data_IF_811723639812
#
_entry.id   IF_811723639812
#
_cell.length_a   1.000
_cell.length_b   1.000
_cell.length_c   1.000
_cell.angle_alpha   90.00
_cell.angle_beta   90.00
_cell.angle_gamma   90.00
#
_symmetry.space_group_name_H-M   'P 1'
#
loop_
_entity.id
_entity.type
_entity.pdbx_description
1 polymer ?
#
# COMPACT_ATOMS: atom_id res chain seq x y z
N UNK A 1 18.15 2.83 7.25
CA UNK A 1 17.98 3.27 5.57
C UNK A 1 17.08 3.88 5.67
N UNK A 2 17.06 5.23 5.14
CA UNK A 2 15.61 5.65 5.14
C UNK A 2 15.39 5.21 3.67
N UNK A 3 13.97 5.21 3.67
CA UNK A 3 13.20 4.51 2.45
C UNK A 3 11.37 5.45 2.44
N UNK A 4 11.22 5.03 1.64
CA UNK A 4 9.68 5.36 0.94
C UNK A 4 9.49 3.98 0.04
N UNK A 5 8.40 3.10 0.44
CA UNK A 5 7.44 2.39 -0.22
C UNK A 5 6.44 3.32 -0.96
N UNK A 6 6.14 2.89 -2.06
CA UNK A 6 4.81 3.58 -3.15
C UNK A 6 4.46 2.32 -4.09
N UNK A 7 2.99 1.67 -3.50
CA UNK A 7 2.24 0.62 -3.79
C UNK A 7 1.22 1.90 -4.04
N UNK A 8 0.44 1.07 -5.76
CA UNK A 8 -0.54 0.63 -6.03
C UNK A 8 -1.46 -0.42 -5.41
N UNK A 9 -2.74 -0.51 -5.15
CA UNK A 9 -3.01 -1.22 -4.23
C UNK A 9 -4.70 -1.40 -4.74
N UNK A 10 -5.06 -2.44 -4.78
CA UNK A 10 -6.73 -2.72 -5.25
C UNK A 10 -7.06 -3.17 -3.56
N UNK A 11 -8.00 -2.25 -3.28
CA UNK A 11 -8.76 -2.67 -1.58
C UNK A 11 -10.30 -2.64 -1.78
N UNK A 12 -10.72 -2.94 -0.77
CA UNK A 12 -12.30 -3.06 -0.38
C UNK A 12 -12.14 -1.60 0.66
N UNK A 13 -12.75 -0.44 0.59
CA UNK A 13 -13.51 0.81 1.69
C UNK A 13 -13.20 -0.46 2.74
N UNK A 14 -13.64 -1.36 3.20
CA UNK A 14 -13.96 -1.96 4.31
C UNK A 14 -13.14 -2.37 4.69
N UNK A 15 -11.88 -2.76 4.49
CA UNK A 15 -10.74 -3.24 4.84
C UNK A 15 -9.58 -2.14 5.23
N UNK A 16 -9.94 -0.97 5.19
CA UNK A 16 -9.04 -0.11 5.45
C UNK A 16 -9.06 0.16 7.09
N UNK A 17 -9.48 -0.52 7.98
CA UNK A 17 -9.61 -0.07 9.37
C UNK A 17 -8.33 -1.39 9.92
N UNK A 18 -8.28 -2.41 9.48
CA UNK A 18 -7.93 -3.70 9.53
C UNK A 18 -6.09 -2.96 9.24
N UNK A 19 -6.41 -2.53 8.15
CA UNK A 19 -4.76 -2.03 7.23
C UNK A 19 -4.34 -1.18 8.14
N UNK A 20 -5.03 -0.17 8.73
CA UNK A 20 -4.21 1.21 9.58
C UNK A 20 -3.79 0.20 10.71
N UNK A 21 -4.63 -0.50 11.15
CA UNK A 21 -4.76 -1.00 12.95
C UNK A 21 -3.44 -1.91 12.86
N UNK A 22 -2.86 -2.57 11.44
CA UNK A 22 -1.86 -4.05 11.31
C UNK A 22 -0.99 -3.39 10.32
N UNK A 23 -0.72 -2.36 9.39
CA UNK A 23 0.05 -2.25 8.68
C UNK A 23 1.10 -1.63 9.54
N UNK A 24 1.80 -1.01 10.59
CA UNK A 24 2.50 -0.54 11.18
C UNK A 24 3.54 -1.67 11.62
N UNK A 25 2.68 -2.35 12.49
CA UNK A 25 3.23 -3.13 13.35
C UNK A 25 3.86 -4.59 12.57
N UNK A 26 3.16 -5.18 11.80
CA UNK A 26 3.91 -6.01 10.60
C UNK A 26 4.62 -5.63 9.85
N UNK A 27 4.91 -4.21 9.77
CA UNK A 27 5.92 -3.76 8.51
C UNK A 27 7.08 -3.77 9.47
N UNK A 28 7.22 -3.50 10.62
CA UNK A 28 8.17 -3.33 11.44
C UNK A 28 8.65 -4.71 11.82
N UNK A 29 7.52 -5.51 12.21
CA UNK A 29 8.03 -7.18 12.22
C UNK A 29 8.92 -7.50 11.30
N UNK A 30 8.61 -7.26 9.85
CA UNK A 30 9.38 -7.75 8.85
C UNK A 30 10.69 -7.05 8.32
N UNK A 31 11.42 -5.71 8.97
CA UNK A 31 12.47 -5.18 9.18
C UNK A 31 11.98 -3.74 8.40
N UNK A 32 10.76 -3.09 8.60
CA UNK A 32 10.37 -1.58 8.22
C UNK A 32 9.22 -0.86 9.10
N UNK A 33 10.63 -0.52 9.55
CA UNK A 33 10.23 0.98 10.87
C UNK A 33 9.11 2.34 9.90
N UNK A 34 8.29 1.76 10.16
CA UNK A 34 7.16 2.72 9.51
C UNK A 34 7.32 3.98 10.95
N UNK A 35 7.72 5.62 9.85
CA UNK A 35 7.05 7.08 10.72
C UNK A 35 5.95 7.57 9.73
N UNK A 36 5.14 7.03 8.72
CA UNK A 36 3.97 7.55 8.56
C UNK A 36 3.28 6.56 7.44
N UNK A 37 2.07 6.65 7.00
CA UNK A 37 1.74 5.96 6.02
C UNK A 37 0.56 6.86 5.27
N UNK A 38 0.61 7.49 3.64
CA UNK A 38 -0.17 8.22 3.10
C UNK A 38 -1.17 7.93 2.32
N UNK A 39 -2.29 7.98 1.95
CA UNK A 39 -3.00 7.51 1.15
C UNK A 39 -3.55 8.19 0.05
N UNK A 40 -4.10 7.94 -1.28
CA UNK A 40 -4.82 8.46 -1.92
C UNK A 40 -5.61 7.08 -3.03
N UNK A 41 -7.21 8.19 -2.72
CA UNK A 41 -7.56 6.92 -4.00
C UNK A 41 -7.37 7.80 -5.68
N UNK A 42 -7.26 6.58 -6.47
CA UNK A 42 -6.97 7.45 -7.91
C UNK A 42 -8.06 6.86 -8.70
N UNK A 43 -8.63 5.58 -8.36
CA UNK A 43 -9.74 5.23 -9.10
C UNK A 43 -10.91 4.04 -8.64
N UNK A 44 -12.04 4.56 -8.89
CA UNK A 44 -13.16 3.11 -8.77
C UNK A 44 -12.43 2.05 -9.31
N UNK A 45 -12.98 0.63 -8.98
CA UNK A 45 -12.37 -0.80 -9.67
C UNK A 45 -13.63 -0.73 -10.78
N UNK A 46 -14.75 0.07 -10.85
CA UNK A 46 -15.71 -0.14 -11.77
C UNK A 46 -14.87 0.21 -13.33
N UNK A 47 -14.09 1.42 -13.00
CA UNK A 47 -12.86 1.90 -14.44
C UNK A 47 -12.18 0.28 -15.08
N UNK A 48 -12.98 0.18 -16.30
CA UNK A 48 -12.26 -0.69 -17.19
C UNK A 48 -11.06 0.09 -17.28
N UNK A 49 -9.65 -0.05 -17.15
CA UNK A 49 -8.49 0.05 -18.28
C UNK A 49 -7.46 0.50 -16.52
N UNK A 50 -7.41 -0.78 -15.65
CA UNK A 50 -6.52 -0.75 -14.93
C UNK A 50 -5.67 -2.08 -14.19
N UNK A 51 -4.54 -2.13 -14.59
CA UNK A 51 -3.47 -3.24 -14.57
C UNK A 51 -4.40 -4.54 -13.34
N UNK A 52 -4.20 -3.87 -12.25
CA UNK A 52 -4.89 -4.38 -11.06
C UNK A 52 -5.86 -4.69 -10.70
N UNK A 53 -7.22 -4.42 -11.86
CA UNK A 53 -8.45 -4.60 -11.93
C UNK A 53 -8.52 -6.14 -12.71
N UNK A 54 -7.46 -5.79 -14.29
CA UNK A 54 -7.01 -6.52 -15.44
C UNK A 54 -6.60 -8.11 -14.70
N UNK A 55 -5.77 -8.09 -13.40
CA UNK A 55 -4.88 -9.42 -12.59
C UNK A 55 -6.22 -9.55 -11.72
N UNK A 56 -7.07 -9.11 -11.65
CA UNK A 56 -8.06 -9.52 -10.52
C UNK A 56 -9.09 -10.37 -11.28
N UNK A 57 -9.03 -10.05 -12.48
CA UNK A 57 -10.57 -10.53 -13.63
C UNK A 57 -9.51 -12.00 -13.91
N UNK A 58 -8.12 -12.07 -14.29
CA UNK A 58 -7.60 -13.11 -14.28
C UNK A 58 -7.65 -13.72 -13.53
N UNK A 59 -7.25 -13.56 -12.02
CA UNK A 59 -7.25 -14.74 -11.01
C UNK A 59 -8.45 -14.93 -10.60
N UNK A 60 -9.78 -14.18 -10.58
CA UNK A 60 -10.73 -14.44 -10.23
C UNK A 60 -12.51 -14.88 -11.31
N UNK A 61 -12.05 -14.43 -12.29
CA UNK A 61 -12.88 -14.65 -13.05
C UNK A 61 -14.02 -14.03 -13.51
N UNK A 62 -14.00 -13.01 -12.68
CA UNK A 62 -14.97 -11.78 -12.25
C UNK A 62 -14.30 -10.63 -11.49
N UNK A 63 -15.10 -9.42 -11.84
CA UNK A 63 -14.78 -8.03 -11.45
C UNK A 63 -14.50 -8.12 -9.85
N UNK A 64 -14.05 -6.60 -9.28
CA UNK A 64 -13.86 -6.45 -7.95
C UNK A 64 -14.86 -5.57 -7.57
N UNK A 65 -16.13 -5.47 -7.46
CA UNK A 65 -17.01 -4.89 -7.10
C UNK A 65 -16.92 -4.13 -5.80
N UNK A 66 -16.80 -2.87 -6.05
CA UNK A 66 -16.56 -2.30 -4.57
C UNK A 66 -15.30 -2.32 -4.40
N UNK A 67 -14.75 -3.10 -4.73
CA UNK A 67 -12.86 -2.06 -4.84
C UNK A 67 -12.31 -0.96 -4.94
N UNK A 68 -11.73 -0.50 -4.69
CA UNK A 68 -10.67 0.77 -5.35
C UNK A 68 -9.05 0.54 -5.54
N UNK A 69 -9.05 1.32 -6.63
CA UNK A 69 -7.48 1.36 -6.17
C UNK A 69 -6.69 2.71 -5.86
N UNK A 70 -5.85 2.74 -4.56
CA UNK A 70 -5.22 3.41 -3.93
C UNK A 70 -3.73 3.45 -3.90
N UNK A 71 -3.17 4.47 -4.21
CA UNK A 71 -1.44 4.96 -4.01
C UNK A 71 -1.65 4.78 -2.11
N UNK A 72 -0.49 3.63 -2.05
CA UNK A 72 -0.38 3.82 -0.44
C UNK A 72 1.38 4.18 -0.51
N UNK A 73 1.78 4.93 0.09
CA UNK A 73 3.10 5.59 0.47
C UNK A 73 2.93 5.37 1.76
N UNK A 74 4.39 4.47 2.25
CA UNK A 74 4.82 4.49 3.38
C UNK A 74 6.45 5.15 3.93
N UNK A 75 6.78 5.99 4.42
CA UNK A 75 7.98 6.22 4.73
C UNK A 75 8.40 6.02 6.43
N UNK A 76 9.50 5.61 6.14
CA UNK A 76 10.49 5.36 6.85
C UNK A 76 11.83 4.86 7.11
N UNK A 77 11.96 3.80 8.07
CA UNK A 77 13.54 3.22 8.20
C UNK A 77 13.51 1.81 7.67
N UNK A 78 14.57 1.00 7.21
CA UNK A 78 14.70 -0.42 6.37
C UNK A 78 16.30 -0.73 6.75
N UNK A 79 16.36 -1.89 7.51
CA UNK A 79 17.34 -2.99 7.22
C UNK A 79 17.63 -3.64 6.33
N UNK A 80 16.17 -4.14 5.75
CA UNK A 80 15.92 -4.95 4.52
C UNK A 80 17.12 -4.08 2.98
N UNK A 81 17.42 -5.57 2.17
CA UNK A 81 17.65 -4.75 1.15
C UNK A 81 16.66 -3.93 0.51
N UNK A 82 16.60 -2.76 -0.54
CA UNK A 82 15.73 -1.95 -1.01
C UNK A 82 14.70 -2.41 -1.64
N UNK A 83 14.99 -3.80 -2.34
CA UNK A 83 14.03 -4.68 -3.45
C UNK A 83 13.30 -5.62 -2.85
N UNK A 84 13.28 -5.46 -1.33
CA UNK A 84 12.57 -6.26 0.07
C UNK A 84 11.64 -5.44 0.45
N UNK A 85 11.82 -4.39 0.57
CA UNK A 85 10.93 -3.26 1.31
C UNK A 85 9.31 -3.15 0.71
N UNK A 86 9.41 -3.32 -0.26
CA UNK A 86 7.80 -3.06 -0.66
C UNK A 86 7.06 -4.35 -0.59
N UNK A 87 7.86 -5.73 -0.70
CA UNK A 87 6.98 -6.97 -0.39
C UNK A 87 6.40 -6.80 0.84
N UNK A 88 7.64 -6.77 2.02
CA UNK A 88 7.77 -6.65 3.48
C UNK A 88 6.38 -5.51 3.83
N UNK A 89 5.86 -4.66 3.51
CA UNK A 89 4.89 -3.75 3.47
C UNK A 89 3.67 -4.39 3.12
N UNK A 90 3.79 -4.83 1.94
CA UNK A 90 2.31 -5.25 1.22
C UNK A 90 2.23 -7.10 1.85
N UNK A 91 2.97 -7.78 2.69
CA UNK A 91 2.83 -8.61 3.62
C UNK A 91 1.69 -7.58 4.46
N UNK A 92 1.63 -6.67 5.13
CA UNK A 92 0.45 -6.23 6.27
C UNK A 92 -1.08 -6.34 5.27
N UNK A 93 -1.35 -6.26 4.33
CA UNK A 93 -2.02 -6.36 3.21
C UNK A 93 -3.53 -7.57 3.74
N UNK A 94 -4.64 -7.79 3.36
CA UNK A 94 -5.32 -8.49 3.70
C UNK A 94 -4.70 -10.11 2.87
N UNK A 95 -4.97 -11.09 2.62
CA UNK A 95 -4.39 -12.18 1.85
C UNK A 95 -4.76 -11.92 0.33
N UNK A 96 -4.51 -12.50 -0.55
CA UNK A 96 -4.33 -12.30 -1.84
C UNK A 96 -5.03 -10.84 -2.54
N UNK A 97 -4.65 -9.62 -1.54
CA UNK A 97 -4.27 -8.38 -2.19
C UNK A 97 -3.38 -7.99 -3.05
N UNK A 98 -4.06 -7.55 -3.87
CA UNK A 98 -3.30 -7.58 -6.00
C UNK A 98 -2.85 -5.99 -5.32
N UNK A 99 -1.23 -6.55 -5.93
CA UNK A 99 -0.59 -4.57 -5.52
C UNK A 99 0.63 -4.68 -6.44
N UNK A 100 1.07 -3.64 -7.38
CA UNK A 100 2.38 -3.42 -7.42
C UNK A 100 3.14 -2.19 -6.92
N UNK A 101 4.34 -2.13 -7.13
CA UNK A 101 5.30 -0.73 -6.47
C UNK A 101 6.63 -1.49 -6.39
N UNK A 102 7.71 -0.23 -5.64
CA UNK A 102 8.65 -0.70 -5.11
C UNK A 102 9.00 0.43 -4.17
N UNK A 103 10.20 0.87 -3.71
CA UNK A 103 11.09 1.12 -2.42
C UNK A 103 11.50 2.04 -3.06
N UNK A 104 11.97 3.38 -2.63
CA UNK A 104 13.39 4.40 -3.21
C UNK A 104 13.55 4.46 -1.71
N UNK A 105 15.21 5.06 -1.61
CA UNK A 105 15.95 6.03 -0.56
C UNK A 105 15.58 6.74 -0.52
N UNK A 106 15.26 7.61 0.64
CA UNK A 106 14.73 9.03 1.22
C UNK A 106 13.58 8.35 1.47
N UNK A 107 12.90 10.15 1.40
CA UNK A 107 11.16 9.90 1.79
C UNK A 107 10.64 10.73 0.73
N UNK A 108 9.08 10.15 0.43
CA UNK A 108 8.50 10.64 -0.55
C UNK A 108 7.23 11.70 0.01
N UNK A 109 7.57 13.09 -0.36
CA UNK A 109 6.54 14.10 -0.16
C UNK A 109 5.00 13.80 -0.82
N UNK A 110 4.13 14.19 0.06
CA UNK A 110 2.62 13.68 -0.51
C UNK A 110 2.14 14.79 -0.98
N UNK A 111 1.28 14.88 -2.37
CA UNK A 111 1.01 16.52 -2.41
C UNK A 111 -0.48 16.44 -2.09
N UNK A 112 -1.28 17.78 -2.61
CA UNK A 112 -2.35 18.04 -2.24
C UNK A 112 -3.69 17.00 -3.25
N UNK A 113 -4.63 16.27 -2.36
CA UNK A 113 -5.24 14.97 -2.72
C UNK A 113 -4.83 13.92 -1.88
N UNK A 114 -3.76 13.73 -1.52
CA UNK A 114 -3.17 12.43 -0.55
C UNK A 114 -3.49 12.48 0.94
N UNK A 115 -4.08 11.82 1.81
CA UNK A 115 -4.25 11.75 2.64
C UNK A 115 -3.16 11.25 3.97
N UNK A 116 -2.96 11.98 4.71
CA UNK A 116 -1.93 11.48 6.03
C UNK A 116 -3.04 10.12 7.04
N UNK A 117 -2.72 8.87 6.81
CA UNK A 117 -3.88 8.19 7.14
C UNK A 117 -3.43 7.73 8.75
N UNK A 118 -2.01 7.86 8.50
CA UNK A 118 -1.53 7.35 9.93
C UNK A 118 -0.13 7.92 9.99
N UNK A 119 0.32 8.57 11.75
CA UNK A 119 1.92 8.47 11.77
C UNK A 119 2.14 8.33 13.02
N UNK A 120 3.50 7.64 12.78
CA UNK A 120 3.97 7.63 14.12
C UNK A 120 4.00 8.70 15.24
N UNK A 121 3.76 8.27 16.45
CA UNK A 121 3.29 9.09 17.54
C UNK A 121 5.15 8.97 17.72
N UNK A 122 5.25 10.88 18.58
CA UNK A 122 6.65 11.27 19.00
C UNK A 122 7.03 10.46 20.14
#
# INVERSE_FOLDING_TARGET
MDISVDLSVLLYPSQWGAVLDELPAKAEGAGVDVDNIAVEQLYSACEKENVLVDDYWLRHGQAPTGAEVYRIIVNGASTLPLNKCAAAVAEAFPADTIWYGTAEIGHTEFGLGTTLAWTKSP
#
